data_IF_394450959443
#
_entry.id   IF_394450959443
#
_cell.length_a   1.000
_cell.length_b   1.000
_cell.length_c   1.000
_cell.angle_alpha   90.00
_cell.angle_beta   90.00
_cell.angle_gamma   90.00
#
_symmetry.space_group_name_H-M   'P 1'
#
loop_
_entity.id
_entity.type
_entity.pdbx_description
1 polymer ?
#
# COMPACT_ATOMS: atom_id res chain seq x y z
N UNK A 1 17.57 79.75 19.56
CA UNK A 1 15.99 79.44 19.17
C UNK A 1 16.46 77.96 17.86
N UNK A 2 16.21 76.84 18.54
CA UNK A 2 16.25 75.54 17.80
C UNK A 2 14.94 75.44 17.05
N UNK A 3 15.03 75.80 15.69
CA UNK A 3 13.77 74.46 15.00
C UNK A 3 13.75 73.62 15.12
N UNK A 4 12.54 72.75 15.66
CA UNK A 4 12.34 71.60 15.44
C UNK A 4 12.03 71.45 14.50
N UNK A 5 12.35 71.11 13.35
CA UNK A 5 12.12 70.49 11.82
C UNK A 5 10.93 69.46 12.13
N UNK A 6 9.49 69.70 12.55
CA UNK A 6 8.41 68.30 12.25
C UNK A 6 8.00 68.07 10.57
N UNK A 7 7.83 67.18 10.48
CA UNK A 7 7.14 66.36 9.24
C UNK A 7 6.02 66.57 9.33
N UNK A 8 5.46 67.44 8.10
CA UNK A 8 4.08 67.35 8.21
C UNK A 8 3.59 66.75 7.12
N UNK A 9 2.21 65.78 7.56
CA UNK A 9 1.96 64.61 6.66
C UNK A 9 0.67 65.25 5.68
N UNK A 10 0.40 65.49 4.65
CA UNK A 10 -0.90 65.92 3.90
C UNK A 10 -1.67 65.01 3.41
N UNK A 11 -3.02 64.70 4.13
CA UNK A 11 -3.97 63.44 3.95
C UNK A 11 -5.17 64.00 3.59
N UNK A 12 -5.48 65.33 3.37
CA UNK A 12 -6.94 65.66 3.17
C UNK A 12 -7.03 65.34 2.04
N UNK A 13 -7.78 65.47 1.74
CA UNK A 13 -8.83 64.94 0.13
C UNK A 13 -8.12 63.84 -0.26
N UNK A 14 -7.56 62.86 0.85
CA UNK A 14 -6.95 61.14 0.17
C UNK A 14 -8.14 60.40 0.60
N UNK A 15 -8.42 59.76 -0.33
CA UNK A 15 -9.76 58.59 -0.16
C UNK A 15 -8.62 57.31 0.17
N UNK A 16 -8.10 57.03 1.61
CA UNK A 16 -7.54 56.01 1.76
C UNK A 16 -8.32 55.08 3.20
N UNK A 17 -8.40 53.71 2.80
CA UNK A 17 -8.67 53.03 3.29
C UNK A 17 -8.10 52.27 4.98
N UNK A 18 -8.95 52.59 6.07
CA UNK A 18 -8.24 51.93 7.48
C UNK A 18 -8.21 50.18 7.32
N UNK A 19 -8.01 49.63 6.81
CA UNK A 19 -7.89 48.15 6.78
C UNK A 19 -6.40 47.44 7.28
N UNK A 20 -6.62 46.45 6.85
CA UNK A 20 -5.22 45.47 7.09
C UNK A 20 -4.10 45.74 6.41
N UNK A 21 -4.01 46.16 5.38
CA UNK A 21 -3.66 46.39 4.27
C UNK A 21 -2.33 47.97 4.41
N UNK A 22 -3.11 48.97 5.01
CA UNK A 22 -2.94 50.18 5.53
C UNK A 22 -2.31 49.76 7.49
N UNK A 23 -2.32 49.09 7.90
CA UNK A 23 -1.96 49.15 8.85
C UNK A 23 -0.56 49.27 9.63
N UNK A 24 0.09 49.87 8.73
CA UNK A 24 1.92 50.03 8.75
C UNK A 24 1.54 51.54 8.67
N UNK A 25 1.47 52.00 7.68
CA UNK A 25 0.80 53.50 7.93
C UNK A 25 -0.21 54.20 8.83
N UNK A 26 -1.06 53.87 9.81
CA UNK A 26 -1.34 53.76 10.52
C UNK A 26 -0.51 53.56 11.45
N UNK A 27 -0.24 52.65 11.93
CA UNK A 27 1.27 52.71 12.96
C UNK A 27 1.91 53.30 12.95
N UNK A 28 2.84 53.87 11.39
CA UNK A 28 3.52 54.89 11.58
C UNK A 28 3.39 56.03 11.93
N UNK A 29 1.82 56.72 11.36
CA UNK A 29 1.14 58.01 12.52
C UNK A 29 1.34 57.85 13.65
N UNK A 30 1.28 57.01 13.98
CA UNK A 30 1.12 56.57 15.66
C UNK A 30 2.16 57.09 16.23
N UNK A 31 3.43 56.49 15.44
CA UNK A 31 4.89 56.54 16.10
C UNK A 31 5.49 57.55 15.71
N UNK A 32 5.63 57.95 14.85
CA UNK A 32 6.08 59.47 14.43
C UNK A 32 5.46 60.82 15.03
N UNK A 33 4.17 60.42 15.17
CA UNK A 33 3.44 61.71 15.70
C UNK A 33 3.68 63.27 14.82
N UNK A 34 3.44 62.59 13.34
CA UNK A 34 3.60 63.67 12.48
C UNK A 34 2.72 64.40 12.17
N UNK A 35 2.79 65.97 11.90
CA UNK A 35 1.63 66.87 12.01
C UNK A 35 0.98 66.85 11.04
N UNK A 36 -0.04 66.45 11.11
CA UNK A 36 -1.36 66.07 9.83
C UNK A 36 -1.78 67.65 9.73
N UNK A 37 -2.03 68.12 8.55
CA UNK A 37 -2.79 69.24 7.55
C UNK A 37 -3.90 69.78 8.27
N UNK A 38 -4.99 68.60 8.64
CA UNK A 38 -6.04 68.90 8.93
C UNK A 38 -6.34 68.37 10.03
N UNK A 39 -7.21 68.91 10.75
CA UNK A 39 -7.64 68.20 12.30
C UNK A 39 -8.54 67.23 12.21
N UNK A 40 -9.29 66.66 10.98
CA UNK A 40 -10.01 65.70 10.37
C UNK A 40 -9.80 65.37 9.69
N UNK A 41 -8.53 64.36 9.62
CA UNK A 41 -8.42 63.49 8.15
C UNK A 41 -8.90 62.53 8.44
N UNK A 42 -10.01 61.77 7.22
CA UNK A 42 -10.52 60.95 7.51
C UNK A 42 -10.27 59.83 6.70
N UNK A 43 -10.49 58.47 7.13
CA UNK A 43 -10.38 57.42 6.38
C UNK A 43 -11.21 56.16 6.29
N UNK A 44 -11.11 55.50 5.32
CA UNK A 44 -12.72 54.84 5.08
C UNK A 44 -12.45 53.47 5.99
N UNK A 45 -13.10 52.50 6.27
CA UNK A 45 -13.08 50.86 6.76
C UNK A 45 -13.34 50.00 5.71
N UNK A 46 -13.40 48.87 5.98
CA UNK A 46 -13.73 47.84 4.71
C UNK A 46 -15.39 48.10 4.43
N UNK A 47 -15.94 48.42 5.73
CA UNK A 47 -17.72 48.50 5.68
C UNK A 47 -17.91 49.60 4.85
N UNK A 48 -17.04 50.40 4.52
CA UNK A 48 -17.79 51.87 3.91
C UNK A 48 -18.07 52.93 4.87
N UNK A 49 -17.79 52.65 5.87
CA UNK A 49 -18.33 53.79 7.37
C UNK A 49 -16.62 54.78 7.06
N UNK A 50 -17.09 55.92 7.22
CA UNK A 50 -15.73 57.13 7.60
C UNK A 50 -15.58 57.33 8.36
N UNK A 51 -14.45 57.32 9.05
CA UNK A 51 -14.43 57.97 10.68
C UNK A 51 -13.17 58.86 10.74
N UNK A 52 -12.48 59.30 12.02
CA UNK A 52 -11.50 60.23 11.82
C UNK A 52 -10.11 59.22 11.86
N UNK A 53 -8.95 59.33 10.94
CA UNK A 53 -7.76 58.54 11.68
C UNK A 53 -7.08 58.83 13.03
N UNK A 54 -7.55 59.57 13.45
CA UNK A 54 -7.21 59.74 14.62
C UNK A 54 -7.77 58.41 15.74
N UNK A 55 -9.46 58.42 15.55
CA UNK A 55 -10.39 57.30 16.23
C UNK A 55 -9.71 55.69 15.30
N UNK A 56 -9.17 55.73 14.57
CA UNK A 56 -8.82 54.36 13.90
C UNK A 56 -7.56 53.98 14.59
N UNK A 57 -6.42 55.05 14.98
CA UNK A 57 -5.22 54.80 15.63
C UNK A 57 -6.02 54.80 17.05
N UNK A 58 -6.86 55.78 17.50
CA UNK A 58 -6.91 54.77 19.09
C UNK A 58 -7.34 53.83 19.08
N UNK A 59 -7.95 53.27 18.39
CA UNK A 59 -8.59 51.80 18.48
C UNK A 59 -7.82 50.67 17.66
N UNK A 60 -6.45 50.71 17.72
CA UNK A 60 -5.99 50.04 16.46
C UNK A 60 -5.43 48.35 17.11
N UNK A 61 -6.09 47.84 18.58
CA UNK A 61 -6.38 46.19 19.06
C UNK A 61 -7.18 45.92 18.40
N UNK A 62 -8.11 47.00 18.74
CA UNK A 62 -10.01 46.43 18.53
C UNK A 62 -10.30 45.91 16.86
N UNK A 63 -9.76 47.31 16.35
CA UNK A 63 -9.96 47.07 15.24
C UNK A 63 -9.41 46.28 14.09
N UNK A 64 -8.03 46.37 14.54
CA UNK A 64 -7.29 45.25 13.84
C UNK A 64 -6.27 44.10 14.29
N UNK A 65 -7.28 43.31 15.51
CA UNK A 65 -6.84 42.44 15.78
C UNK A 65 -6.47 41.29 15.16
N UNK A 66 -7.82 41.04 14.10
CA UNK A 66 -7.46 39.62 13.16
C UNK A 66 -6.41 39.51 11.97
N UNK A 67 -5.86 41.05 11.65
CA UNK A 67 -4.61 40.95 10.94
C UNK A 67 -4.02 39.78 11.02
N UNK A 68 -3.30 39.36 12.10
CA UNK A 68 -2.26 38.76 12.28
C UNK A 68 -2.92 37.31 12.39
N UNK A 69 -4.06 36.90 12.44
CA UNK A 69 -4.75 35.71 13.10
C UNK A 69 -4.57 34.23 11.75
N UNK A 70 -4.75 35.23 10.57
CA UNK A 70 -4.66 34.27 9.26
C UNK A 70 -3.69 33.13 9.18
N UNK A 71 -2.89 34.24 9.30
CA UNK A 71 -1.60 33.82 8.78
C UNK A 71 -0.71 32.89 9.60
N UNK A 72 -0.96 33.07 11.04
CA UNK A 72 -0.67 31.80 12.03
C UNK A 72 -1.62 30.18 11.75
N UNK A 73 -2.76 30.63 11.17
CA UNK A 73 -3.79 29.24 10.92
C UNK A 73 -3.62 28.55 9.72
N UNK A 74 -2.45 29.57 8.40
CA UNK A 74 -2.09 29.19 7.42
C UNK A 74 -0.89 28.14 7.82
N UNK A 75 0.19 28.88 8.62
CA UNK A 75 1.25 28.36 9.21
C UNK A 75 0.98 26.74 9.21
N UNK A 76 0.06 26.80 10.66
CA UNK A 76 -0.35 25.74 11.54
C UNK A 76 -0.66 24.26 10.65
N UNK A 77 -2.19 24.67 9.24
CA UNK A 77 -2.62 23.67 8.18
C UNK A 77 -1.32 23.13 7.58
N UNK A 78 -0.47 24.03 7.16
CA UNK A 78 0.80 23.96 6.14
C UNK A 78 1.22 22.58 7.23
N UNK A 79 2.03 23.21 8.06
CA UNK A 79 2.90 22.08 9.12
C UNK A 79 2.18 20.63 9.40
N UNK A 80 0.52 20.89 9.73
CA UNK A 80 0.29 19.26 9.67
C UNK A 80 -0.28 18.60 8.85
N UNK A 81 -0.58 19.11 7.45
CA UNK A 81 -0.56 18.66 6.16
C UNK A 81 0.34 17.83 5.96
N UNK A 82 1.33 18.88 6.11
CA UNK A 82 3.22 17.83 5.43
C UNK A 82 3.61 16.87 6.49
N UNK A 83 3.51 17.03 7.30
CA UNK A 83 3.70 16.28 8.51
C UNK A 83 2.78 15.06 8.45
N UNK A 84 1.39 14.72 7.77
CA UNK A 84 0.78 13.86 7.94
C UNK A 84 1.05 13.04 6.28
N UNK A 85 1.35 14.03 5.70
CA UNK A 85 2.60 12.87 4.41
C UNK A 85 3.13 12.36 4.50
N UNK A 86 4.16 12.75 5.41
CA UNK A 86 5.58 12.33 5.78
C UNK A 86 5.30 10.58 6.87
N UNK A 87 4.62 10.98 7.25
CA UNK A 87 4.09 10.16 8.37
C UNK A 87 3.02 8.32 7.40
N UNK A 88 2.53 8.83 6.28
CA UNK A 88 1.67 7.68 5.41
C UNK A 88 3.24 7.25 4.51
N UNK A 89 3.93 8.33 3.96
CA UNK A 89 5.29 7.61 3.46
C UNK A 89 5.90 6.80 4.30
N UNK A 90 6.47 7.05 5.68
CA UNK A 90 7.24 6.41 6.47
C UNK A 90 6.78 5.09 6.77
N UNK A 91 5.00 5.22 7.08
CA UNK A 91 4.42 3.80 6.76
C UNK A 91 4.13 3.27 5.81
N UNK A 92 3.81 3.72 4.60
CA UNK A 92 4.46 2.53 3.38
C UNK A 92 5.59 2.11 2.99
N UNK A 93 6.39 2.96 3.43
CA UNK A 93 8.02 2.50 3.58
C UNK A 93 8.33 1.09 4.53
N UNK A 94 8.01 1.38 5.78
CA UNK A 94 7.91 0.26 6.87
C UNK A 94 7.59 -0.85 6.04
N UNK A 95 6.43 -0.71 5.96
CA UNK A 95 5.70 -2.01 4.74
C UNK A 95 5.97 -2.52 3.99
N UNK A 96 6.93 -1.52 3.15
CA UNK A 96 6.88 -2.16 1.67
C UNK A 96 7.31 -3.29 0.96
N UNK A 97 8.20 -4.34 2.11
CA UNK A 97 8.22 -5.14 1.50
C UNK A 97 6.48 -6.72 1.83
N UNK A 98 5.87 -6.16 3.04
CA UNK A 98 4.09 -7.10 3.20
C UNK A 98 3.90 -6.39 1.59
N UNK A 99 3.67 -5.41 1.24
CA UNK A 99 2.70 -4.95 0.23
C UNK A 99 3.50 -5.26 -1.11
N UNK A 100 4.89 -5.46 -1.02
CA UNK A 100 5.70 -5.91 -2.51
C UNK A 100 5.07 -7.55 -2.61
N UNK A 101 5.19 -8.30 -1.11
CA UNK A 101 5.07 -9.74 -1.24
C UNK A 101 3.43 -9.77 -1.20
N UNK A 102 2.76 -8.74 -0.81
CA UNK A 102 1.26 -8.97 -1.74
C UNK A 102 0.84 -8.95 -3.05
N UNK A 103 1.35 -7.81 -3.65
CA UNK A 103 1.09 -7.30 -4.92
C UNK A 103 1.67 -8.40 -5.70
N UNK A 104 3.29 -8.92 -5.41
CA UNK A 104 3.73 -10.30 -6.24
C UNK A 104 2.10 -11.33 -6.57
N UNK A 105 2.14 -12.06 -5.61
CA UNK A 105 1.19 -12.65 -5.36
C UNK A 105 -0.13 -12.58 -6.01
N UNK A 106 -0.61 -11.36 -5.71
CA UNK A 106 -1.50 -10.90 -7.05
C UNK A 106 -1.52 -10.79 -8.45
N UNK A 107 -0.12 -10.45 -9.04
CA UNK A 107 0.33 -10.74 -9.92
C UNK A 107 0.83 -11.68 -10.82
N UNK A 108 1.01 -12.72 -9.93
CA UNK A 108 1.34 -13.90 -9.98
C UNK A 108 0.10 -14.78 -10.52
N UNK A 109 -0.59 -14.61 -8.91
CA UNK A 109 -2.23 -15.23 -9.57
C UNK A 109 -2.68 -14.68 -10.93
N UNK A 110 -2.88 -13.56 -11.25
CA UNK A 110 -3.43 -12.57 -12.37
C UNK A 110 -2.70 -13.58 -13.58
N UNK A 111 -1.37 -13.53 -13.86
CA UNK A 111 -0.63 -14.19 -14.69
C UNK A 111 -1.01 -15.80 -14.86
N UNK A 112 -1.62 -16.22 -13.88
CA UNK A 112 -1.55 -17.64 -14.05
C UNK A 112 -3.38 -18.02 -14.18
N UNK A 113 -3.92 -17.01 -13.95
CA UNK A 113 -5.54 -17.05 -14.36
C UNK A 113 -5.61 -16.71 -16.07
N UNK A 114 -4.67 -15.95 -16.84
CA UNK A 114 -4.61 -15.86 -18.24
C UNK A 114 -4.17 -17.03 -19.18
N UNK A 115 -3.26 -17.86 -18.41
CA UNK A 115 -2.62 -18.80 -18.75
C UNK A 115 -3.72 -20.30 -19.20
N UNK A 116 -4.71 -20.74 -19.79
CA UNK A 116 -4.98 -22.03 -20.18
C UNK A 116 -4.16 -23.07 -19.88
N UNK A 117 -3.21 -22.95 -19.32
CA UNK A 117 -1.86 -24.12 -19.05
C UNK A 117 -2.49 -25.20 -18.13
N UNK A 118 -3.32 -24.95 -17.49
CA UNK A 118 -3.04 -25.36 -16.05
C UNK A 118 -4.95 -26.21 -15.85
N UNK A 119 -4.90 -27.46 -16.17
CA UNK A 119 -6.29 -28.44 -15.62
C UNK A 119 -6.32 -28.27 -14.18
N UNK A 120 -5.56 -29.01 -13.57
CA UNK A 120 -5.86 -29.19 -11.78
C UNK A 120 -4.66 -28.15 -11.58
N UNK A 121 -5.72 -27.69 -10.25
CA UNK A 121 -4.80 -26.65 -9.10
C UNK A 121 -3.54 -27.93 -8.63
N UNK A 122 -3.67 -28.71 -8.24
CA UNK A 122 -2.50 -29.99 -7.77
C UNK A 122 -2.75 -31.44 -7.88
N UNK A 123 -1.45 -31.74 -8.63
CA UNK A 123 -1.08 -33.34 -8.70
C UNK A 123 -0.69 -33.87 -7.49
N UNK A 124 -1.14 -35.04 -7.52
CA UNK A 124 -1.33 -36.10 -5.64
C UNK A 124 -0.27 -36.94 -6.27
N UNK A 125 1.02 -37.12 -5.64
CA UNK A 125 1.72 -38.47 -5.79
C UNK A 125 1.99 -39.00 -4.40
N UNK A 126 1.44 -40.45 -4.24
CA UNK A 126 1.63 -41.50 -3.04
C UNK A 126 1.32 -42.62 -3.40
N UNK A 127 1.94 -43.13 -2.05
CA UNK A 127 2.14 -45.31 -2.61
C UNK A 127 0.82 -45.44 -1.59
N UNK A 128 0.68 -46.82 -2.29
CA UNK A 128 -0.27 -47.57 -2.29
C UNK A 128 -1.15 -47.24 -0.92
N UNK A 129 -0.19 -47.63 0.01
CA UNK A 129 -0.43 -47.78 1.93
C UNK A 129 -1.80 -46.57 2.59
N UNK A 130 -1.67 -45.59 1.62
CA UNK A 130 -2.17 -44.49 1.83
C UNK A 130 -3.43 -43.87 0.92
N UNK A 131 -3.76 -44.44 -0.14
CA UNK A 131 -5.08 -44.60 -0.71
C UNK A 131 -6.24 -44.30 -0.45
N UNK A 132 -6.28 -45.04 0.57
CA UNK A 132 -7.58 -45.24 1.33
C UNK A 132 -7.93 -44.01 2.42
N UNK A 133 -6.80 -43.72 2.97
CA UNK A 133 -6.73 -42.19 3.92
C UNK A 133 -6.80 -41.05 2.71
N UNK A 134 -6.32 -41.03 1.54
CA UNK A 134 -6.11 -40.13 0.77
C UNK A 134 -7.87 -39.91 0.23
N UNK A 135 -8.57 -41.10 -0.63
CA UNK A 135 -9.99 -40.90 -0.40
C UNK A 135 -11.09 -40.33 0.38
N UNK A 136 -10.71 -41.12 1.52
CA UNK A 136 -12.16 -40.39 2.53
C UNK A 136 -11.52 -39.31 3.43
N UNK A 137 -10.31 -38.79 3.28
CA UNK A 137 -10.00 -37.89 4.54
C UNK A 137 -9.61 -36.75 3.53
N UNK A 138 -8.87 -37.27 2.87
CA UNK A 138 -7.99 -35.57 2.10
C UNK A 138 -8.76 -34.87 1.09
N UNK A 139 -9.21 -35.87 0.15
CA UNK A 139 -10.12 -35.20 -1.24
C UNK A 139 -11.23 -34.61 -0.66
N UNK A 140 -11.94 -35.45 0.04
CA UNK A 140 -13.17 -34.46 0.71
C UNK A 140 -12.92 -33.09 1.22
N UNK A 141 -11.87 -33.13 2.28
CA UNK A 141 -11.53 -31.75 2.32
C UNK A 141 -11.12 -30.54 1.65
N UNK A 142 -9.85 -31.35 0.20
CA UNK A 142 -9.29 -30.36 -0.51
C UNK A 142 -10.59 -29.93 -1.63
N UNK A 143 -11.48 -30.92 -2.08
CA UNK A 143 -12.22 -30.43 -2.95
C UNK A 143 -13.52 -29.72 -2.22
N UNK A 144 -14.16 -30.33 -1.72
CA UNK A 144 -14.92 -29.92 -1.20
C UNK A 144 -15.41 -28.53 -0.16
N UNK A 145 -14.02 -28.26 0.44
CA UNK A 145 -14.24 -27.43 1.91
C UNK A 145 -13.36 -26.12 0.87
N UNK A 146 -12.31 -26.65 0.38
CA UNK A 146 -11.09 -25.48 -0.44
C UNK A 146 -11.33 -25.11 -1.91
N UNK A 147 -12.49 -26.13 -2.67
CA UNK A 147 -12.66 -25.81 -4.10
C UNK A 147 -11.51 -26.32 -5.08
N UNK A 148 -10.94 -26.85 -4.47
CA UNK A 148 -9.73 -27.25 -5.64
C UNK A 148 -9.66 -28.12 -6.34
N UNK A 149 -9.31 -28.03 -7.60
CA UNK A 149 -9.74 -29.28 -8.73
C UNK A 149 -7.90 -30.22 -8.15
N UNK A 150 -8.19 -31.37 -8.15
CA UNK A 150 -7.55 -32.16 -8.05
C UNK A 150 -6.49 -33.14 -9.35
N UNK A 151 -5.86 -33.78 -9.67
CA UNK A 151 -5.20 -34.90 -10.59
C UNK A 151 -4.87 -36.47 -9.66
N UNK A 152 -5.55 -37.08 -9.55
CA UNK A 152 -5.63 -38.39 -8.24
C UNK A 152 -5.63 -39.52 -9.01
N UNK A 153 -4.71 -40.46 -9.34
CA UNK A 153 -4.37 -41.93 -10.07
C UNK A 153 -5.20 -42.70 -10.03
N UNK A 154 -5.71 -42.74 -8.67
CA UNK A 154 -6.51 -44.05 -8.30
C UNK A 154 -8.08 -43.97 -8.47
N UNK A 155 -8.27 -42.29 -9.05
CA UNK A 155 -10.06 -41.61 -9.17
C UNK A 155 -9.90 -41.05 -10.85
N UNK A 156 -9.02 -40.52 -11.40
CA UNK A 156 -8.80 -40.09 -12.89
C UNK A 156 -8.36 -40.12 -13.77
N UNK A 157 -7.97 -41.70 -13.55
CA UNK A 157 -7.73 -42.29 -14.44
C UNK A 157 -8.23 -43.22 -15.04
N UNK A 158 -8.63 -43.26 -16.63
CA UNK A 158 -9.53 -44.01 -17.46
C UNK A 158 -8.74 -45.41 -17.92
N UNK A 159 -9.75 -46.20 -17.90
CA UNK A 159 -9.27 -47.69 -18.08
C UNK A 159 -9.18 -48.03 -20.34
N UNK A 160 -7.96 -48.20 -20.31
CA UNK A 160 -7.47 -47.98 -21.83
C UNK A 160 -6.50 -47.13 -22.27
N UNK A 161 -6.61 -46.41 -21.79
CA UNK A 161 -4.93 -45.01 -21.94
C UNK A 161 -3.79 -45.39 -21.13
N UNK A 162 -2.85 -45.27 -21.39
CA UNK A 162 -1.96 -45.42 -21.06
C UNK A 162 -0.99 -44.93 -20.22
N UNK A 163 -1.40 -45.16 -18.63
CA UNK A 163 -0.75 -45.17 -17.23
C UNK A 163 -0.13 -44.10 -17.10
N UNK A 164 1.42 -44.13 -17.97
CA UNK A 164 2.70 -43.41 -17.72
C UNK A 164 2.20 -42.25 -18.34
N UNK A 165 1.47 -42.15 -19.40
CA UNK A 165 1.03 -40.96 -20.15
C UNK A 165 0.02 -40.38 -19.65
N UNK A 166 -0.90 -40.97 -19.14
CA UNK A 166 -1.97 -39.93 -18.22
C UNK A 166 -1.21 -38.97 -17.02
N UNK A 167 -0.42 -40.32 -16.06
CA UNK A 167 0.94 -39.29 -15.10
C UNK A 167 1.11 -38.15 -15.62
N UNK A 168 1.53 -38.25 -16.88
CA UNK A 168 2.94 -37.18 -17.56
C UNK A 168 2.07 -36.07 -17.56
N UNK A 169 0.84 -36.18 -18.41
CA UNK A 169 -0.33 -35.10 -18.61
C UNK A 169 -0.55 -34.63 -17.55
N UNK A 170 -0.84 -35.21 -16.45
CA UNK A 170 -1.34 -34.77 -15.15
C UNK A 170 -0.29 -34.04 -14.19
N UNK A 171 0.79 -34.14 -14.66
CA UNK A 171 2.25 -33.82 -14.06
C UNK A 171 2.13 -32.60 -14.87
N UNK A 172 2.37 -32.30 -16.19
CA UNK A 172 2.04 -31.22 -16.81
C UNK A 172 1.00 -30.04 -16.57
N UNK A 173 -0.31 -30.88 -16.27
CA UNK A 173 -1.50 -29.86 -16.71
C UNK A 173 -1.80 -29.92 -14.83
N UNK A 174 -0.88 -29.68 -14.01
CA UNK A 174 -0.75 -29.21 -13.01
C UNK A 174 -0.75 -28.63 -12.39
N UNK A 175 -0.73 -27.32 -11.28
CA UNK A 175 -0.43 -26.27 -10.76
C UNK A 175 1.00 -26.54 -10.21
N UNK A 176 0.68 -27.54 -8.66
CA UNK A 176 1.14 -27.78 -8.00
C UNK A 176 1.10 -29.26 -7.61
N UNK A 177 2.73 -30.11 -7.40
CA UNK A 177 2.78 -31.31 -7.18
C UNK A 177 3.15 -31.84 -6.28
N UNK A 178 2.15 -32.14 -4.73
CA UNK A 178 2.13 -32.76 -3.55
C UNK A 178 2.78 -34.27 -3.80
N UNK A 179 4.02 -34.45 -3.10
CA UNK A 179 4.99 -35.86 -2.94
C UNK A 179 4.37 -36.08 -1.14
N UNK A 180 3.35 -37.12 -1.27
CA UNK A 180 2.78 -37.48 0.24
C UNK A 180 4.12 -38.80 0.49
N UNK A 181 5.36 -38.27 0.98
CA UNK A 181 6.15 -39.61 1.52
C UNK A 181 6.19 -40.00 2.96
N UNK A 182 5.64 -41.51 2.41
CA UNK A 182 5.45 -42.65 3.65
C UNK A 182 6.58 -43.69 3.36
N UNK A 183 6.65 -44.41 4.40
CA UNK A 183 8.02 -45.75 4.30
C UNK A 183 7.79 -46.20 3.32
N UNK A 184 6.55 -46.61 2.58
CA UNK A 184 6.76 -47.48 1.37
C UNK A 184 6.62 -46.87 0.06
N UNK A 185 6.61 -44.86 0.37
CA UNK A 185 7.04 -44.51 -1.30
C UNK A 185 8.22 -44.43 -2.05
N UNK A 186 9.74 -45.15 -1.08
CA UNK A 186 10.80 -45.32 -1.55
C UNK A 186 10.83 -46.13 -1.89
N UNK A 187 9.85 -47.79 -2.31
CA UNK A 187 9.60 -49.00 -2.41
C UNK A 187 9.14 -48.57 -4.08
N UNK A 188 8.09 -48.03 -3.89
CA UNK A 188 7.04 -47.24 -5.04
C UNK A 188 7.73 -47.04 -6.17
N UNK A 189 7.39 -47.40 -6.90
CA UNK A 189 8.44 -47.68 -8.76
C UNK A 189 7.51 -46.39 -9.39
N UNK A 190 6.19 -46.50 -9.47
CA UNK A 190 5.20 -45.45 -9.96
C UNK A 190 5.76 -43.94 -9.02
N UNK A 191 6.28 -44.24 -7.67
CA UNK A 191 6.55 -42.60 -6.67
C UNK A 191 7.72 -42.30 -6.98
N UNK A 192 8.36 -42.96 -7.40
CA UNK A 192 9.90 -42.51 -7.60
C UNK A 192 10.12 -42.42 -9.34
N UNK A 193 8.81 -42.78 -10.48
CA UNK A 193 8.96 -42.44 -11.95
C UNK A 193 8.52 -41.15 -11.74
N UNK A 194 7.32 -40.80 -11.06
CA UNK A 194 6.61 -39.37 -10.80
C UNK A 194 7.64 -38.72 -10.23
N UNK A 195 8.37 -38.56 -9.56
CA UNK A 195 9.69 -37.96 -8.75
C UNK A 195 10.37 -37.42 -9.87
N UNK A 196 11.34 -38.51 -10.55
CA UNK A 196 11.42 -38.21 -11.43
C UNK A 196 11.39 -37.32 -12.53
N UNK A 197 10.37 -37.43 -13.18
CA UNK A 197 9.13 -36.85 -14.13
C UNK A 197 9.10 -35.33 -13.29
N UNK A 198 8.89 -35.20 -12.39
CA UNK A 198 8.77 -34.26 -12.02
C UNK A 198 10.12 -33.02 -11.76
N UNK A 199 11.59 -33.59 -11.53
CA UNK A 199 12.38 -32.70 -11.71
C UNK A 199 12.81 -32.66 -13.07
N UNK A 200 12.17 -33.30 -14.00
CA UNK A 200 12.63 -33.05 -15.47
C UNK A 200 11.89 -31.70 -15.80
N UNK A 201 10.70 -32.09 -15.45
CA UNK A 201 9.63 -30.97 -15.77
C UNK A 201 9.89 -29.13 -14.92
N UNK A 202 10.77 -29.56 -13.26
CA UNK A 202 11.28 -27.95 -12.74
C UNK A 202 12.24 -27.71 -14.34
N UNK A 203 13.41 -28.51 -14.65
CA UNK A 203 14.72 -28.19 -14.70
C UNK A 203 14.08 -27.31 -16.27
N UNK A 204 13.18 -28.14 -17.31
CA UNK A 204 12.58 -27.59 -18.29
C UNK A 204 11.83 -26.59 -18.55
N UNK A 205 10.92 -26.56 -17.68
CA UNK A 205 9.94 -26.20 -17.68
C UNK A 205 9.55 -24.63 -16.74
N UNK A 206 10.48 -24.76 -15.92
CA UNK A 206 10.23 -23.93 -14.52
C UNK A 206 9.43 -23.92 -13.61
N UNK A 207 8.93 -25.35 -13.06
CA UNK A 207 7.93 -25.79 -12.34
C UNK A 207 8.47 -25.72 -10.62
N UNK A 208 8.43 -23.99 -10.46
CA UNK A 208 8.69 -23.98 -8.88
C UNK A 208 7.93 -24.78 -7.99
N UNK A 209 6.77 -25.29 -8.19
CA UNK A 209 5.71 -25.80 -7.27
C UNK A 209 5.66 -27.31 -6.93
N UNK A 210 6.80 -27.50 -6.53
CA UNK A 210 6.64 -29.19 -5.48
C UNK A 210 6.68 -29.04 -4.21
N UNK A 211 5.47 -29.73 -3.71
CA UNK A 211 5.70 -29.77 -2.17
C UNK A 211 5.67 -31.44 -1.57
N UNK A 212 6.43 -31.32 -0.57
CA UNK A 212 6.19 -32.74 -0.18
C UNK A 212 6.13 -32.21 1.30
N UNK A 213 5.21 -33.53 1.55
CA UNK A 213 4.82 -33.82 2.72
C UNK A 213 5.05 -34.97 3.39
N UNK A 214 5.82 -35.22 4.61
CA UNK A 214 5.80 -36.32 4.90
C UNK A 214 5.06 -37.21 5.78
N UNK A 215 5.15 -38.36 5.76
CA UNK A 215 4.11 -38.83 7.20
C UNK A 215 4.71 -40.17 7.67
N UNK A 216 5.14 -40.37 9.11
CA UNK A 216 5.97 -41.55 9.44
C UNK A 216 7.24 -41.86 9.39
N UNK A 217 7.81 -40.70 8.78
CA UNK A 217 9.09 -40.21 8.37
C UNK A 217 9.94 -39.97 9.46
N UNK A 218 11.73 -39.61 9.31
CA UNK A 218 12.55 -38.98 9.43
C UNK A 218 12.83 -38.15 8.35
N UNK A 219 13.29 -36.55 8.51
CA UNK A 219 13.68 -36.02 7.71
C UNK A 219 14.98 -36.66 7.10
N UNK A 220 15.75 -37.35 7.75
CA UNK A 220 17.18 -37.79 7.41
C UNK A 220 16.70 -39.48 6.33
N UNK A 221 15.98 -39.76 6.28
CA UNK A 221 15.17 -40.92 5.41
C UNK A 221 14.43 -40.86 4.49
N UNK A 222 14.26 -39.29 4.49
CA UNK A 222 13.73 -38.93 3.04
C UNK A 222 14.63 -39.05 1.23
N UNK A 223 14.30 -39.85 0.39
CA UNK A 223 15.16 -39.49 -0.80
C UNK A 223 15.60 -38.09 -0.97
N UNK A 224 17.25 -38.92 -1.17
CA UNK A 224 17.87 -37.67 -1.18
C UNK A 224 18.07 -36.95 -2.82
N UNK A 225 16.87 -37.72 -3.50
CA UNK A 225 16.29 -37.17 -4.74
C UNK A 225 15.19 -35.92 -4.49
N UNK A 226 15.22 -35.66 -3.28
CA UNK A 226 14.19 -34.29 -2.89
C UNK A 226 15.22 -33.05 -2.26
N UNK A 227 16.41 -33.51 -2.24
CA UNK A 227 17.32 -32.23 -1.78
C UNK A 227 17.94 -31.86 -2.57
N UNK A 228 17.53 -31.88 -3.77
CA UNK A 228 17.87 -31.40 -4.77
C UNK A 228 16.86 -30.87 -5.82
N UNK A 229 15.14 -30.52 -4.87
CA UNK A 229 14.01 -29.55 -5.48
C UNK A 229 13.95 -28.60 -4.62
#
# INVERSE_FOLDING_TARGET
>A
MQERQGMSLFLDGNAFMCNCDNLDLIRWIKTTKVDLDSQSNKCQLSNGTVIDTLTAYNSLSNLFADCKSTVWLTFASTLLSTFFIISLLLVLYSKRWKIAFYLSGVVQRFIEKSSERYKYDVYMSYAGDIVIWIKYVLIPRLEAEWGLTMCIRDRDFLGGESLLDTEAECIEKSRYIIFLITPEFKSSKDCLFELDRAKYERVTRNLDKIIVITKDIRITDIPLEFSYI
#
